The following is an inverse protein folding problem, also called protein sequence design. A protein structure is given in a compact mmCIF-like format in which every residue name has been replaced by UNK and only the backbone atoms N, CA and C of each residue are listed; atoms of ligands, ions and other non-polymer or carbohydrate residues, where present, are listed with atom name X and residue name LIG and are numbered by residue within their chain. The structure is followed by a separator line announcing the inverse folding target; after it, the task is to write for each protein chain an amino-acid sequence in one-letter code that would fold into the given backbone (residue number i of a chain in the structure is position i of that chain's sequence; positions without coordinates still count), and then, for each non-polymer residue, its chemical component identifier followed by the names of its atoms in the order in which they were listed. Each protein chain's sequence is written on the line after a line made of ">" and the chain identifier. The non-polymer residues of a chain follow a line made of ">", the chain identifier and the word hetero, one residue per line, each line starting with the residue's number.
data_IF_520253290413
#
_entry.id   IF_520253290413
#
_cell.length_a   1.000
_cell.length_b   1.000
_cell.length_c   1.000
_cell.angle_alpha   90.00
_cell.angle_beta   90.00
_cell.angle_gamma   90.00
#
_symmetry.space_group_name_H-M   'P 1'
#
loop_
_entity.id
_entity.type
_entity.pdbx_description
1 polymer ?
#
# COMPACT_ATOMS: atom_id res chain seq x y z
N UNK A 1 36.25 -39.98 21.00
CA UNK A 1 36.32 -39.48 19.63
C UNK A 1 35.13 -38.95 19.29
N UNK A 2 34.60 -37.89 19.83
CA UNK A 2 34.70 -36.93 19.60
C UNK A 2 34.67 -36.02 17.97
N UNK A 3 33.62 -35.24 17.60
CA UNK A 3 33.79 -34.46 16.65
C UNK A 3 32.24 -33.88 16.71
N UNK A 4 32.46 -32.37 17.97
CA UNK A 4 31.32 -31.26 17.63
C UNK A 4 31.57 -30.78 16.17
N UNK A 5 30.61 -30.46 15.69
CA UNK A 5 30.13 -29.26 15.09
C UNK A 5 30.16 -27.88 15.78
N UNK A 6 31.30 -26.93 15.85
CA UNK A 6 31.41 -25.80 16.27
C UNK A 6 30.71 -24.64 16.18
N UNK A 7 29.42 -23.71 16.76
CA UNK A 7 28.90 -22.71 16.53
C UNK A 7 29.81 -21.67 16.43
N UNK A 8 30.50 -21.13 15.53
CA UNK A 8 31.42 -20.38 15.05
C UNK A 8 31.61 -19.73 13.32
N UNK A 9 29.95 -19.14 12.83
CA UNK A 9 30.00 -18.65 11.66
C UNK A 9 28.98 -17.78 12.15
N UNK A 10 28.36 -17.83 13.01
CA UNK A 10 27.26 -16.45 13.43
C UNK A 10 27.94 -15.30 14.33
N UNK A 11 28.90 -15.43 14.62
CA UNK A 11 29.43 -13.90 15.62
C UNK A 11 30.41 -13.30 14.43
N UNK A 12 30.37 -13.11 13.41
CA UNK A 12 31.35 -12.11 12.11
C UNK A 12 30.53 -11.40 11.72
N UNK A 13 28.97 -10.98 12.49
CA UNK A 13 28.33 -10.21 11.63
C UNK A 13 27.86 -9.05 12.72
N UNK A 14 28.11 -8.90 13.97
CA UNK A 14 27.80 -7.80 15.22
C UNK A 14 28.94 -7.16 15.61
N UNK A 15 29.87 -6.43 14.63
CA UNK A 15 31.32 -5.33 15.05
C UNK A 15 30.66 -4.23 13.83
N UNK A 16 30.05 -4.27 13.60
CA UNK A 16 30.06 -2.51 12.50
C UNK A 16 28.50 -2.09 12.52
N UNK A 17 27.98 -2.22 13.68
CA UNK A 17 26.48 -0.92 13.95
C UNK A 17 27.20 -0.27 14.92
N UNK A 18 27.72 1.01 14.26
CA UNK A 18 28.41 1.57 15.19
C UNK A 18 26.72 2.88 15.70
N UNK A 19 26.70 3.24 16.93
CA UNK A 19 25.73 4.14 18.03
C UNK A 19 25.78 5.22 17.01
N UNK A 20 26.78 5.91 16.23
CA UNK A 20 26.61 6.97 15.32
C UNK A 20 26.00 7.10 13.98
N UNK A 21 25.41 6.19 13.70
CA UNK A 21 24.68 5.72 12.40
C UNK A 21 23.14 5.94 12.72
N UNK A 22 22.52 6.43 13.85
CA UNK A 22 21.70 6.88 14.32
C UNK A 22 21.84 8.26 14.99
N UNK A 23 22.93 9.06 14.98
CA UNK A 23 22.72 10.84 15.13
C UNK A 23 22.72 11.76 14.52
N UNK A 24 23.81 10.79 13.56
CA UNK A 24 23.45 11.52 11.98
C UNK A 24 22.30 11.94 11.16
N UNK A 25 21.55 12.86 11.07
CA UNK A 25 20.85 13.32 9.98
C UNK A 25 19.66 12.46 9.52
N UNK A 26 18.07 12.89 10.23
CA UNK A 26 17.30 12.55 9.15
C UNK A 26 17.23 13.17 8.23
N UNK A 27 17.84 12.38 7.12
CA UNK A 27 18.04 12.97 5.63
C UNK A 27 16.96 13.53 5.34
N UNK A 28 17.29 15.15 4.65
CA UNK A 28 16.49 15.67 4.27
C UNK A 28 15.96 14.55 3.12
N UNK A 29 14.53 14.76 2.36
CA UNK A 29 13.86 14.31 1.51
C UNK A 29 15.06 14.44 0.49
N UNK A 30 15.63 13.28 0.31
CA UNK A 30 16.61 12.93 -0.95
C UNK A 30 16.49 13.05 -2.56
N UNK A 31 15.07 13.44 -2.40
CA UNK A 31 14.07 13.21 -3.78
C UNK A 31 13.37 14.89 -4.08
N UNK A 32 13.83 15.96 -3.17
CA UNK A 32 13.10 17.40 -3.02
C UNK A 32 13.93 18.01 -4.10
N UNK A 33 15.27 18.38 -4.82
CA UNK A 33 16.14 19.12 -5.08
C UNK A 33 16.34 19.24 -6.55
N UNK A 34 15.76 19.65 -7.90
CA UNK A 34 16.03 19.31 -9.18
C UNK A 34 17.56 20.05 -9.17
N UNK A 35 18.19 18.92 -10.14
CA UNK A 35 19.76 19.10 -10.24
C UNK A 35 19.44 19.84 -11.64
N UNK A 36 19.93 21.32 -11.50
CA UNK A 36 20.14 22.05 -12.75
C UNK A 36 21.31 21.38 -13.53
N UNK A 37 20.98 20.56 -14.64
CA UNK A 37 21.67 20.55 -15.45
C UNK A 37 21.15 21.31 -16.46
N UNK A 38 22.70 22.16 -17.01
CA UNK A 38 22.78 23.27 -18.45
C UNK A 38 23.24 22.10 -19.49
N UNK A 39 22.65 23.17 -20.47
CA UNK A 39 21.84 22.53 -21.78
C UNK A 39 22.83 21.65 -22.57
N UNK A 40 22.43 20.31 -22.83
CA UNK A 40 22.86 19.33 -23.47
C UNK A 40 22.10 19.75 -25.03
N UNK A 41 22.96 20.46 -26.53
CA UNK A 41 22.42 20.04 -27.67
C UNK A 41 21.46 19.18 -28.13
N UNK A 42 20.81 19.63 -28.86
CA UNK A 42 19.52 19.05 -29.74
C UNK A 42 20.13 18.03 -30.40
N UNK A 43 19.70 17.02 -30.37
CA UNK A 43 19.68 15.65 -31.59
C UNK A 43 18.18 15.14 -32.26
N UNK A 44 17.79 15.16 -33.07
CA UNK A 44 16.29 14.79 -33.53
C UNK A 44 16.02 13.85 -33.08
N UNK A 45 14.25 13.64 -32.70
CA UNK A 45 13.39 12.60 -33.43
C UNK A 45 13.53 11.48 -32.46
N UNK A 46 12.32 11.36 -31.51
CA UNK A 46 11.39 10.22 -31.15
C UNK A 46 10.26 11.01 -30.67
N UNK A 47 8.91 10.56 -31.72
CA UNK A 47 7.82 11.19 -31.77
C UNK A 47 7.38 11.10 -30.07
N UNK A 48 6.81 12.03 -29.68
CA UNK A 48 6.23 12.21 -28.22
C UNK A 48 5.19 11.59 -28.65
N UNK A 49 4.53 10.39 -28.06
CA UNK A 49 3.40 9.98 -27.68
C UNK A 49 3.00 10.58 -26.70
N UNK A 50 2.09 11.59 -27.04
CA UNK A 50 1.15 12.77 -26.55
C UNK A 50 0.39 12.10 -25.16
N UNK A 51 0.37 13.02 -24.25
CA UNK A 51 -0.33 13.28 -22.98
C UNK A 51 -1.72 13.41 -23.20
N UNK A 52 -2.19 12.65 -24.16
CA UNK A 52 -3.74 12.89 -24.10
C UNK A 52 -4.55 12.36 -23.25
N UNK A 53 -5.56 13.51 -22.64
CA UNK A 53 -6.26 12.89 -20.81
C UNK A 53 -6.83 11.89 -21.38
N UNK A 54 -6.48 10.48 -20.36
CA UNK A 54 -7.16 9.20 -20.63
C UNK A 54 -8.43 9.57 -20.65
N UNK A 55 -9.09 9.86 -20.09
CA UNK A 55 -10.48 9.63 -19.82
C UNK A 55 -11.29 10.06 -21.25
N UNK A 56 -10.71 11.01 -21.79
CA UNK A 56 -11.36 10.78 -23.69
C UNK A 56 -11.85 9.74 -24.21
N UNK A 57 -11.39 8.93 -23.42
CA UNK A 57 -11.82 7.57 -24.37
C UNK A 57 -12.93 6.61 -23.56
N UNK A 58 -13.45 7.33 -22.42
CA UNK A 58 -14.54 6.81 -21.59
C UNK A 58 -15.63 7.69 -22.11
N UNK A 59 -16.47 6.59 -23.07
CA UNK A 59 -18.24 6.79 -23.48
C UNK A 59 -18.90 7.06 -22.66
N UNK A 60 -19.13 8.46 -22.38
CA UNK A 60 -20.03 8.83 -21.75
C UNK A 60 -21.79 8.30 -22.59
N UNK A 61 -22.31 7.90 -20.73
CA UNK A 61 -23.60 8.10 -20.74
C UNK A 61 -23.80 8.61 -19.64
N UNK A 62 -25.23 9.56 -19.41
CA UNK A 62 -26.26 10.10 -18.69
C UNK A 62 -26.78 11.57 -18.78
N UNK A 63 -27.29 11.45 -19.91
CA UNK A 63 -28.86 12.21 -19.81
C UNK A 63 -29.57 11.92 -19.02
N UNK A 64 -29.87 12.53 -17.77
CA UNK A 64 -31.26 12.29 -17.28
C UNK A 64 -31.80 13.85 -16.57
N UNK A 65 -32.27 14.62 -17.54
CA UNK A 65 -33.12 15.52 -17.17
C UNK A 65 -34.30 15.10 -16.14
N UNK A 66 -34.33 15.48 -14.78
CA UNK A 66 -35.69 15.04 -14.37
C UNK A 66 -35.44 16.18 -13.34
N UNK A 67 -36.75 17.35 -13.46
CA UNK A 67 -36.95 18.52 -12.01
C UNK A 67 -38.02 17.78 -11.62
N UNK A 68 -37.93 18.07 -10.00
CA UNK A 68 -39.19 17.93 -9.00
C UNK A 68 -38.53 18.69 -7.93
N UNK A 69 -39.66 19.44 -6.86
CA UNK A 69 -39.08 20.33 -6.90
C UNK A 69 -38.93 20.55 -4.96
N UNK A 70 -37.95 21.75 -4.57
CA UNK A 70 -37.96 22.03 -3.28
C UNK A 70 -39.03 22.01 -1.96
N UNK A 71 -39.01 21.20 -1.29
CA UNK A 71 -39.53 21.30 -0.33
C UNK A 71 -38.68 22.16 1.30
N UNK A 72 -39.24 22.69 1.43
CA UNK A 72 -38.84 24.08 2.67
C UNK A 72 -38.73 23.00 3.91
N UNK A 73 -38.23 22.98 5.04
CA UNK A 73 -38.20 23.30 6.49
C UNK A 73 -37.51 22.24 7.13
N UNK A 74 -36.88 22.38 8.05
CA UNK A 74 -37.41 23.21 9.16
C UNK A 74 -35.84 23.05 10.35
N UNK A 75 -35.69 24.29 11.32
CA UNK A 75 -34.53 24.43 12.18
C UNK A 75 -33.80 23.23 13.05
N UNK A 76 -32.42 23.62 13.23
CA UNK A 76 -32.03 23.50 15.02
C UNK A 76 -31.66 22.08 15.21
N UNK A 77 -29.94 21.74 15.46
CA UNK A 77 -29.29 21.64 16.33
C UNK A 77 -27.61 21.54 15.99
N UNK A 78 -27.18 22.45 16.11
CA UNK A 78 -25.38 22.17 16.05
C UNK A 78 -24.89 21.25 17.02
N UNK A 79 -23.79 20.50 15.87
CA UNK A 79 -23.33 19.30 16.87
C UNK A 79 -22.50 19.53 17.75
N UNK A 80 -22.44 19.45 18.98
CA UNK A 80 -21.60 19.09 20.41
C UNK A 80 -20.42 17.87 20.00
N UNK A 81 -19.45 18.35 20.05
CA UNK A 81 -18.04 17.74 20.39
C UNK A 81 -18.29 16.34 20.80
N UNK A 82 -18.24 14.97 20.54
CA UNK A 82 -18.27 14.15 21.05
C UNK A 82 -17.15 13.12 19.94
N UNK A 83 -16.24 12.76 20.94
CA UNK A 83 -14.93 12.08 21.10
C UNK A 83 -15.60 10.50 21.45
N UNK A 84 -15.10 9.54 20.69
CA UNK A 84 -15.09 7.84 20.44
C UNK A 84 -16.21 7.40 19.73
N UNK A 85 -15.95 7.50 18.23
CA UNK A 85 -17.37 6.56 17.83
C UNK A 85 -16.91 5.22 17.15
N UNK A 86 -17.37 4.64 18.46
CA UNK A 86 -17.96 3.03 18.30
C UNK A 86 -18.83 2.61 17.26
N UNK A 87 -19.11 2.11 16.54
CA UNK A 87 -19.68 1.70 15.84
C UNK A 87 -20.63 1.14 16.02
N UNK A 88 -21.85 1.88 15.62
CA UNK A 88 -23.33 1.41 15.61
C UNK A 88 -23.93 -0.45 15.43
N UNK A 89 -24.49 -0.66 16.13
CA UNK A 89 -24.70 -2.46 15.76
C UNK A 89 -25.04 -2.34 14.60
N UNK A 90 -25.82 -1.44 14.01
CA UNK A 90 -26.13 -1.72 12.26
C UNK A 90 -24.42 -2.03 11.47
N UNK A 91 -23.72 -0.90 11.79
CA UNK A 91 -22.29 -1.19 10.78
C UNK A 91 -21.69 -1.86 11.48
N UNK A 92 -21.76 -2.70 12.38
CA UNK A 92 -21.25 -4.47 13.44
C UNK A 92 -21.69 -5.31 12.46
N UNK A 93 -22.97 -5.29 12.44
CA UNK A 93 -23.74 -6.13 11.39
C UNK A 93 -22.78 -5.91 10.06
N UNK A 94 -23.15 -4.98 9.28
CA UNK A 94 -22.68 -5.10 7.84
C UNK A 94 -21.53 -5.34 8.14
N UNK A 95 -20.21 -5.12 8.76
CA UNK A 95 -18.77 -5.32 8.73
C UNK A 95 -18.74 -6.75 8.47
N UNK A 96 -19.64 -7.56 9.87
CA UNK A 96 -19.08 -8.58 9.92
C UNK A 96 -19.95 -9.51 8.82
N UNK A 97 -20.78 -9.12 8.21
CA UNK A 97 -21.72 -9.75 6.89
C UNK A 97 -20.09 -9.68 5.52
N UNK A 98 -19.69 -8.53 5.76
CA UNK A 98 -18.82 -8.29 4.34
C UNK A 98 -17.58 -9.21 4.55
N UNK A 99 -17.16 -9.38 6.01
CA UNK A 99 -16.16 -10.12 6.25
C UNK A 99 -16.56 -11.70 6.15
N UNK A 100 -17.69 -12.13 6.62
CA UNK A 100 -18.04 -13.80 6.37
C UNK A 100 -18.39 -13.92 4.69
N UNK A 101 -18.53 -12.96 3.92
CA UNK A 101 -19.29 -13.04 2.13
C UNK A 101 -17.43 -13.04 2.17
N UNK A 102 -16.56 -12.81 2.08
CA UNK A 102 -15.44 -12.86 1.85
C UNK A 102 -14.70 -14.02 1.89
N UNK A 103 -14.73 -14.55 3.38
CA UNK A 103 -14.03 -15.56 3.88
C UNK A 103 -15.14 -16.79 3.25
N UNK A 104 -16.21 -16.85 3.13
CA UNK A 104 -16.77 -17.66 2.26
C UNK A 104 -16.12 -17.84 0.63
N UNK A 105 -15.97 -16.54 -0.15
CA UNK A 105 -15.87 -16.43 -1.38
C UNK A 105 -14.25 -16.85 -1.77
N UNK A 106 -13.37 -16.98 -0.02
CA UNK A 106 -11.82 -17.39 -0.63
C UNK A 106 -11.66 -18.97 -0.03
N UNK A 107 -12.86 -19.24 0.53
CA UNK A 107 -12.88 -20.33 0.86
C UNK A 107 -12.45 -21.68 -0.16
N UNK A 108 -12.25 -21.37 -1.33
CA UNK A 108 -11.87 -22.34 -2.56
C UNK A 108 -10.48 -21.79 -3.13
N UNK A 109 -9.90 -20.47 -2.54
CA UNK A 109 -8.53 -20.13 -3.14
C UNK A 109 -7.78 -20.82 -3.62
N UNK A 110 -7.39 -20.76 -4.84
CA UNK A 110 -5.95 -21.02 -5.09
C UNK A 110 -5.13 -20.83 -4.09
N UNK A 111 -4.54 -22.42 -4.11
CA UNK A 111 -2.76 -21.98 -3.00
C UNK A 111 -2.31 -22.17 -3.73
N UNK A 112 -0.84 -21.51 -3.69
CA UNK A 112 0.08 -21.82 -4.34
C UNK A 112 1.18 -21.96 -3.37
N UNK A 113 2.83 -22.17 -3.22
CA UNK A 113 3.93 -21.63 -2.60
C UNK A 113 4.77 -21.58 -3.08
N UNK A 114 5.61 -20.36 -2.43
CA UNK A 114 6.34 -19.65 -3.24
C UNK A 114 7.54 -20.35 -2.58
N UNK A 115 9.02 -20.73 -3.32
CA UNK A 115 10.42 -21.36 -2.61
C UNK A 115 10.69 -20.46 -1.46
N UNK A 116 10.97 -19.47 -1.33
CA UNK A 116 11.39 -18.00 -0.54
C UNK A 116 10.30 -17.85 0.69
N UNK A 117 11.13 -17.60 1.61
CA UNK A 117 10.53 -17.46 3.19
C UNK A 117 10.67 -15.87 2.82
N UNK A 118 9.33 -15.48 3.91
CA UNK A 118 8.69 -13.86 4.37
C UNK A 118 10.08 -13.85 5.26
N UNK A 119 10.29 -14.54 6.02
CA UNK A 119 11.61 -14.43 7.03
C UNK A 119 13.21 -14.20 7.42
N UNK A 120 13.46 -14.90 6.30
CA UNK A 120 14.84 -14.47 5.27
C UNK A 120 15.19 -13.34 4.74
N UNK A 121 13.90 -12.17 4.63
CA UNK A 121 13.77 -10.91 4.14
C UNK A 121 13.99 -10.34 5.26
N UNK A 122 15.39 -9.67 5.50
CA UNK A 122 15.75 -8.66 6.54
C UNK A 122 15.50 -7.59 6.31
N UNK A 123 14.92 -6.57 7.34
CA UNK A 123 14.98 -4.97 6.11
C UNK A 123 16.78 -4.77 7.34
N UNK A 124 17.34 -3.95 6.51
CA UNK A 124 18.87 -3.21 7.05
C UNK A 124 18.30 -2.21 8.08
N UNK A 125 18.44 -2.02 9.17
CA UNK A 125 17.39 -1.98 10.28
C UNK A 125 17.42 -0.19 10.32
N UNK A 126 16.60 0.41 10.15
CA UNK A 126 16.27 1.77 10.84
C UNK A 126 14.86 1.33 11.92
N UNK A 127 14.51 0.59 12.22
CA UNK A 127 13.08 -0.07 12.86
C UNK A 127 12.34 -0.74 11.85
N UNK A 128 11.12 -0.74 11.52
CA UNK A 128 10.72 -0.92 10.59
C UNK A 128 10.59 -0.83 8.95
N UNK A 129 11.59 -0.09 8.88
CA UNK A 129 11.66 0.21 7.41
C UNK A 129 13.36 0.60 7.38
N UNK A 130 13.51 0.08 6.26
CA UNK A 130 15.17 0.45 5.31
C UNK A 130 15.17 -0.75 3.80
N UNK A 131 16.86 -0.38 3.66
CA UNK A 131 16.94 -1.30 2.58
C UNK A 131 17.16 -2.59 2.88
N UNK A 132 16.99 -3.64 2.40
CA UNK A 132 16.92 -4.84 2.53
C UNK A 132 18.43 -5.34 3.00
N UNK A 133 18.22 -6.44 3.53
CA UNK A 133 19.65 -6.79 4.14
C UNK A 133 20.75 -7.72 2.85
N UNK A 134 19.92 -7.59 1.61
CA UNK A 134 20.67 -8.31 0.53
C UNK A 134 19.67 -9.44 0.22
N UNK A 135 20.04 -10.65 -0.74
CA UNK A 135 18.86 -11.43 -1.06
C UNK A 135 19.32 -11.83 -2.23
N UNK A 136 20.06 -13.21 -3.28
CA UNK A 136 20.45 -13.17 -4.31
C UNK A 136 19.14 -13.51 -5.32
N UNK A 137 18.44 -12.58 -6.14
CA UNK A 137 17.70 -12.77 -7.10
C UNK A 137 17.73 -14.28 -7.72
N UNK A 138 16.55 -15.21 -7.66
CA UNK A 138 16.18 -16.44 -8.09
C UNK A 138 16.11 -16.04 -9.76
N UNK A 139 16.99 -16.45 -10.57
CA UNK A 139 17.35 -16.67 -11.72
C UNK A 139 16.56 -17.17 -12.54
N UNK A 140 15.16 -17.44 -12.08
CA UNK A 140 13.88 -18.03 -12.88
C UNK A 140 13.21 -17.42 -13.31
N UNK A 141 12.51 -17.73 -14.36
CA UNK A 141 10.81 -17.38 -15.17
C UNK A 141 10.23 -17.31 -13.99
N UNK A 142 9.23 -16.36 -14.03
CA UNK A 142 8.49 -15.80 -12.59
C UNK A 142 6.89 -16.77 -13.62
N UNK A 143 6.38 -17.39 -12.57
CA UNK A 143 5.05 -18.06 -13.10
C UNK A 143 4.15 -17.37 -12.81
N UNK A 144 3.28 -17.32 -14.02
CA UNK A 144 2.14 -17.07 -14.55
C UNK A 144 1.15 -17.18 -13.17
N UNK A 145 0.06 -16.55 -12.66
CA UNK A 145 -1.32 -16.58 -12.43
C UNK A 145 -2.52 -15.88 -13.10
N UNK A 146 -2.72 -16.64 -13.88
CA UNK A 146 -3.90 -16.08 -14.93
C UNK A 146 -5.08 -15.69 -14.00
N UNK A 147 -6.06 -14.91 -14.79
CA UNK A 147 -7.23 -14.90 -13.52
C UNK A 147 -7.98 -15.63 -13.98
N UNK A 148 -8.16 -16.67 -14.41
CA UNK A 148 -8.81 -18.18 -14.82
C UNK A 148 -9.94 -18.08 -14.46
N UNK A 149 -10.58 -18.90 -13.80
CA UNK A 149 -11.78 -18.77 -13.10
C UNK A 149 -12.24 -17.71 -12.41
N UNK A 150 -11.83 -16.98 -11.74
CA UNK A 150 -12.14 -15.60 -11.09
C UNK A 150 -11.91 -16.16 -9.21
N UNK A 151 -11.18 -17.37 -9.57
CA UNK A 151 -11.17 -17.76 -8.20
C UNK A 151 -9.96 -16.34 -7.12
N UNK A 152 -10.08 -16.89 -5.98
CA UNK A 152 -8.84 -15.73 -5.12
C UNK A 152 -8.04 -16.93 -5.30
N UNK A 153 -6.54 -16.44 -5.37
CA UNK A 153 -5.43 -17.06 -4.77
C UNK A 153 -4.50 -16.60 -3.45
N UNK A 154 -4.08 -16.95 -3.18
CA UNK A 154 -3.16 -17.19 -2.22
C UNK A 154 -1.92 -17.80 -2.04
N UNK A 155 -0.52 -17.08 -2.11
CA UNK A 155 0.32 -17.88 -1.59
C UNK A 155 0.91 -17.96 -0.62
N UNK A 156 1.51 -19.15 -0.33
CA UNK A 156 2.30 -19.18 1.14
C UNK A 156 3.74 -19.47 0.71
N UNK A 157 4.63 -18.71 1.74
CA UNK A 157 5.74 -18.63 1.77
C UNK A 157 6.41 -20.26 1.93
N UNK A 158 7.83 -20.46 2.32
CA UNK A 158 8.82 -21.92 2.15
C UNK A 158 8.56 -22.02 4.10
N UNK A 159 7.83 -20.81 4.94
CA UNK A 159 7.92 -21.24 6.37
C UNK A 159 6.49 -21.40 7.10
N UNK A 160 4.95 -21.06 5.45
CA UNK A 160 3.80 -21.67 5.41
C UNK A 160 3.29 -20.28 5.87
N UNK A 161 4.07 -19.03 5.66
CA UNK A 161 3.05 -17.69 5.76
C UNK A 161 2.04 -17.14 4.74
N UNK A 162 1.52 -16.82 4.75
CA UNK A 162 0.25 -16.40 4.07
C UNK A 162 0.86 -15.17 3.26
N UNK A 163 1.50 -14.92 2.33
CA UNK A 163 2.30 -13.68 1.52
C UNK A 163 1.71 -12.95 1.12
N UNK A 164 0.92 -13.74 -0.06
CA UNK A 164 0.51 -12.65 -0.97
C UNK A 164 -1.78 -13.44 -0.91
N UNK A 165 -2.49 -12.35 -1.29
CA UNK A 165 -3.55 -12.70 -1.34
C UNK A 165 -4.31 -11.50 -2.47
N UNK A 166 -4.62 -11.84 -3.86
CA UNK A 166 -5.33 -11.75 -5.33
C UNK A 166 -6.72 -12.24 -4.48
N UNK A 167 -7.83 -11.19 -3.95
CA UNK A 167 -9.07 -11.23 -4.08
C UNK A 167 -9.67 -12.42 -5.47
N UNK A 168 -10.72 -12.88 -5.04
CA UNK A 168 -11.50 -13.20 -6.30
C UNK A 168 -12.08 -12.10 -7.47
N UNK A 169 -12.19 -12.41 -8.58
CA UNK A 169 -12.51 -11.52 -9.55
C UNK A 169 -13.41 -10.56 -9.21
N UNK A 170 -13.66 -9.25 -9.22
CA UNK A 170 -14.63 -8.43 -9.10
C UNK A 170 -15.55 -7.80 -9.85
N UNK A 171 -16.59 -8.18 -9.69
CA UNK A 171 -17.93 -8.16 -10.70
C UNK A 171 -18.79 -7.11 -10.50
N UNK A 172 -18.61 -5.83 -9.15
CA UNK A 172 -19.37 -4.83 -8.77
C UNK A 172 -18.46 -3.73 -9.44
N UNK A 173 -19.22 -3.09 -10.69
CA UNK A 173 -18.49 -2.01 -11.45
C UNK A 173 -18.63 -1.05 -10.50
N UNK A 174 -19.41 -0.60 -9.39
CA UNK A 174 -19.20 0.44 -8.29
C UNK A 174 -18.10 1.17 -7.82
N UNK A 175 -17.06 -0.48 -8.03
CA UNK A 175 -15.69 -0.38 -7.31
C UNK A 175 -14.34 0.37 -8.16
N UNK A 176 -14.82 -0.50 -9.91
CA UNK A 176 -14.05 0.47 -10.87
C UNK A 176 -14.66 1.78 -10.96
N UNK A 177 -15.91 2.21 -10.84
CA UNK A 177 -16.35 3.38 -10.88
C UNK A 177 -15.91 4.56 -10.07
N UNK A 178 -15.68 4.36 -8.84
CA UNK A 178 -15.21 5.16 -8.06
C UNK A 178 -13.97 5.44 -8.24
N UNK A 179 -13.29 4.34 -8.42
CA UNK A 179 -11.67 4.55 -8.85
C UNK A 179 -11.83 5.57 -10.03
N UNK A 180 -12.35 5.38 -10.88
CA UNK A 180 -12.58 6.01 -12.25
C UNK A 180 -12.80 7.28 -12.08
N UNK A 181 -13.77 7.65 -10.77
CA UNK A 181 -14.53 8.75 -10.63
C UNK A 181 -13.47 10.15 -9.45
N UNK A 182 -12.89 8.98 -8.60
CA UNK A 182 -11.18 9.73 -8.07
C UNK A 182 -10.25 9.70 -9.02
N UNK A 183 -10.35 9.13 -9.87
CA UNK A 183 -9.13 9.22 -10.93
C UNK A 183 -9.09 11.23 -11.43
N UNK A 184 -10.79 11.14 -12.22
CA UNK A 184 -10.88 12.33 -12.74
C UNK A 184 -11.12 13.61 -11.63
N UNK A 185 -11.21 13.55 -10.42
CA UNK A 185 -11.20 14.80 -9.48
C UNK A 185 -10.05 15.06 -9.34
N UNK A 186 -9.22 13.75 -9.04
CA UNK A 186 -7.50 14.72 -9.10
C UNK A 186 -6.71 15.34 -10.10
N UNK A 187 -7.35 14.62 -11.22
CA UNK A 187 -7.08 15.79 -12.33
C UNK A 187 -7.21 17.36 -11.82
N UNK A 188 -7.81 17.93 -11.03
CA UNK A 188 -8.06 19.41 -10.80
C UNK A 188 -6.71 19.76 -9.90
N UNK A 189 -5.90 18.90 -9.37
CA UNK A 189 -5.10 19.75 -8.33
C UNK A 189 -3.52 18.92 -8.88
N UNK A 190 -2.59 19.43 -8.75
CA UNK A 190 -1.51 18.92 -8.81
C UNK A 190 -0.92 17.84 -8.37
N UNK A 191 -0.16 17.18 -9.34
CA UNK A 191 0.79 15.62 -9.20
C UNK A 191 1.30 16.16 -7.98
N UNK A 192 1.26 15.03 -7.14
CA UNK A 192 2.69 14.91 -6.13
C UNK A 192 4.03 14.44 -6.95
N UNK A 193 3.80 13.48 -7.99
CA UNK A 193 4.73 13.40 -8.77
C UNK A 193 4.06 13.32 -10.30
N UNK A 194 4.78 13.95 -11.38
CA UNK A 194 4.42 14.14 -12.49
C UNK A 194 4.99 13.00 -13.34
N UNK A 195 5.63 13.07 -14.71
CA UNK A 195 5.61 11.70 -15.22
C UNK A 195 7.14 11.48 -15.41
N UNK A 196 7.82 12.27 -14.33
CA UNK A 196 9.32 12.32 -14.34
C UNK A 196 10.00 11.84 -12.99
N UNK A 197 9.37 10.26 -12.76
CA UNK A 197 9.78 10.09 -11.52
C UNK A 197 10.46 8.62 -11.59
N UNK A 198 11.33 7.93 -10.79
CA UNK A 198 11.92 6.81 -11.25
C UNK A 198 11.30 5.85 -10.76
N UNK A 199 9.94 5.45 -10.57
CA UNK A 199 9.03 4.83 -10.51
C UNK A 199 8.74 4.57 -11.58
N UNK A 200 8.99 5.72 -12.67
CA UNK A 200 7.72 5.35 -14.30
C UNK A 200 7.33 6.34 -14.98
N UNK A 201 7.05 6.67 -15.88
CA UNK A 201 6.00 7.92 -16.76
C UNK A 201 4.23 7.92 -16.13
N UNK A 202 3.88 8.41 -15.83
CA UNK A 202 2.79 8.21 -14.77
C UNK A 202 2.57 9.28 -13.54
N UNK A 203 1.43 9.92 -13.54
CA UNK A 203 1.14 10.91 -12.81
C UNK A 203 0.68 10.42 -11.26
N UNK A 204 1.50 10.68 -9.97
CA UNK A 204 0.66 9.85 -8.64
C UNK A 204 0.09 11.42 -7.91
N UNK A 205 -0.72 11.07 -7.47
CA UNK A 205 -1.40 11.91 -6.47
C UNK A 205 -1.24 11.12 -4.73
N UNK A 206 -0.61 11.81 -4.15
CA UNK A 206 -0.70 11.26 -2.67
C UNK A 206 -1.42 11.43 -1.70
N UNK A 207 -2.04 10.78 -0.95
CA UNK A 207 -2.85 11.44 0.29
C UNK A 207 -2.55 10.51 1.65
N UNK A 208 -1.64 11.30 2.69
CA UNK A 208 -0.60 10.07 3.21
C UNK A 208 -1.02 10.74 4.65
N UNK A 209 -1.18 9.98 5.44
CA UNK A 209 -0.98 10.54 7.27
C UNK A 209 0.54 10.00 7.70
N UNK A 210 1.47 10.99 7.73
CA UNK A 210 2.86 10.18 7.53
C UNK A 210 3.82 9.82 6.64
N UNK A 211 4.59 10.52 5.79
CA UNK A 211 5.61 10.18 5.20
C UNK A 211 7.02 10.78 5.34
N UNK A 212 7.92 9.51 5.52
CA UNK A 212 9.52 9.62 5.76
C UNK A 212 9.96 10.09 7.36
N UNK A 213 10.92 10.69 7.16
CA UNK A 213 11.94 10.70 8.08
C UNK A 213 11.32 12.23 9.33
N UNK A 214 9.65 12.18 9.37
CA UNK A 214 9.41 13.31 10.22
C UNK A 214 9.24 12.63 11.32
N UNK A 215 9.65 13.57 12.38
CA UNK A 215 9.78 12.67 13.72
C UNK A 215 8.32 12.50 14.44
N UNK A 216 7.09 13.20 13.92
CA UNK A 216 5.93 12.97 14.36
C UNK A 216 4.96 13.01 13.56
N UNK A 217 4.02 12.02 13.73
CA UNK A 217 3.00 11.85 12.54
C UNK A 217 2.63 13.36 12.43
N UNK A 218 2.04 13.04 10.95
CA UNK A 218 1.15 13.94 10.32
C UNK A 218 0.77 14.30 9.08
N UNK A 219 -0.27 15.12 8.49
CA UNK A 219 -0.96 15.41 7.53
C UNK A 219 -0.33 15.62 6.33
N UNK A 220 0.75 14.97 5.21
CA UNK A 220 1.27 15.56 4.16
C UNK A 220 0.62 16.87 3.44
N UNK A 221 1.98 18.04 3.31
CA UNK A 221 1.51 18.41 2.52
C UNK A 221 0.27 18.60 1.75
N UNK A 222 0.40 17.40 0.63
CA UNK A 222 -0.60 17.27 -0.54
C UNK A 222 -1.69 17.28 0.30
N UNK A 223 -2.28 16.60 1.15
CA UNK A 223 -3.43 16.86 2.03
C UNK A 223 -3.73 18.44 2.31
N UNK A 224 -2.96 18.60 3.07
CA UNK A 224 -3.18 19.96 3.85
C UNK A 224 -3.33 21.13 2.81
N UNK A 225 -2.90 20.76 1.65
CA UNK A 225 -3.50 22.44 0.35
C UNK A 225 -4.73 21.57 -0.35
N UNK A 226 -5.16 20.25 0.09
CA UNK A 226 -6.19 19.77 -1.03
C UNK A 226 -7.10 19.06 0.12
N UNK A 227 -7.35 19.66 1.17
CA UNK A 227 -8.09 19.12 2.21
C UNK A 227 -9.64 18.97 2.06
N UNK A 228 -10.33 19.93 1.14
CA UNK A 228 -11.47 19.89 0.71
C UNK A 228 -11.80 18.20 -0.19
N UNK A 229 -10.59 17.99 -0.92
CA UNK A 229 -10.56 17.24 -1.91
C UNK A 229 -10.55 15.62 -1.45
N UNK A 230 -9.58 15.74 0.00
CA UNK A 230 -9.34 15.08 0.77
C UNK A 230 -10.35 13.94 0.74
N UNK A 231 -11.31 15.20 1.89
CA UNK A 231 -12.81 14.84 2.47
C UNK A 231 -13.55 14.36 1.37
N UNK A 232 -13.59 14.99 0.05
CA UNK A 232 -14.45 13.78 -0.47
C UNK A 232 -13.95 12.88 -1.78
N UNK A 233 -12.84 12.79 -1.81
CA UNK A 233 -12.52 11.34 -2.25
C UNK A 233 -12.52 10.56 -0.88
N UNK A 234 -12.21 10.91 0.22
CA UNK A 234 -13.21 9.53 0.87
C UNK A 234 -14.36 8.94 0.94
N UNK A 235 -15.57 10.03 0.58
CA UNK A 235 -16.65 9.80 0.20
C UNK A 235 -16.75 8.51 -0.97
N UNK A 236 -16.39 9.39 -2.18
CA UNK A 236 -16.00 9.01 -3.21
C UNK A 236 -15.38 7.23 -3.76
N UNK A 237 -14.22 7.17 -2.72
CA UNK A 237 -14.19 6.25 -2.65
C UNK A 237 -14.27 4.70 -1.45
N UNK A 238 -15.54 5.09 -0.91
CA UNK A 238 -16.10 4.34 0.27
C UNK A 238 -16.36 3.29 -0.14
N UNK A 239 -17.03 2.42 -1.59
CA UNK A 239 -16.55 1.30 -2.13
C UNK A 239 -15.77 0.64 -2.22
N UNK A 240 -14.68 1.27 -2.83
CA UNK A 240 -13.33 0.69 -2.55
C UNK A 240 -12.78 0.15 -1.08
N UNK A 241 -12.74 1.35 -0.19
CA UNK A 241 -12.59 1.18 1.18
C UNK A 241 -12.90 0.02 1.47
N UNK A 242 -14.35 -0.12 1.89
CA UNK A 242 -15.21 -1.30 2.16
C UNK A 242 -14.45 -2.52 1.88
N UNK A 243 -14.64 -2.88 0.43
CA UNK A 243 -14.21 -4.11 0.26
C UNK A 243 -12.97 -4.33 0.39
N UNK A 244 -11.38 -3.55 0.51
CA UNK A 244 -10.38 -3.61 0.43
C UNK A 244 -10.33 -4.05 2.33
N UNK A 245 -11.56 -3.19 3.24
CA UNK A 245 -11.52 -3.38 4.56
C UNK A 245 -11.94 -5.14 5.35
N UNK A 246 -12.92 -4.99 4.40
CA UNK A 246 -13.57 -6.49 4.03
C UNK A 246 -12.42 -7.65 3.80
N UNK A 247 -11.81 -7.04 3.19
CA UNK A 247 -10.84 -8.54 2.30
C UNK A 247 -9.76 -9.00 3.52
N UNK A 248 -8.88 -7.52 4.08
CA UNK A 248 -8.07 -7.63 4.61
C UNK A 248 -8.42 -8.60 5.99
N UNK A 249 -9.61 -8.02 6.55
CA UNK A 249 -10.34 -8.44 7.82
C UNK A 249 -10.79 -10.10 7.78
N UNK A 250 -10.88 -10.49 6.30
CA UNK A 250 -11.40 -11.68 6.25
C UNK A 250 -10.26 -12.67 6.59
N UNK A 251 -8.77 -12.01 5.03
CA UNK A 251 -7.74 -12.90 5.24
C UNK A 251 -6.63 -12.67 6.23
N UNK A 252 -6.45 -11.78 6.78
CA UNK A 252 -5.01 -11.23 7.84
C UNK A 252 -5.80 -10.54 8.83
N UNK A 253 -6.49 -11.24 9.75
CA UNK A 253 -7.61 -10.62 10.94
C UNK A 253 -6.52 -10.29 11.94
N UNK A 254 -5.12 -10.58 12.08
CA UNK A 254 -4.31 -10.07 13.28
C UNK A 254 -3.46 -8.49 12.90
N UNK A 255 -2.90 -9.24 11.37
CA UNK A 255 -2.40 -7.45 10.64
C UNK A 255 -3.71 -6.45 10.63
N UNK A 256 -4.61 -6.79 10.17
CA UNK A 256 -6.13 -5.92 10.33
C UNK A 256 -5.79 -5.52 11.43
N UNK A 257 -5.92 -5.78 12.67
CA UNK A 257 -5.98 -5.39 14.04
C UNK A 257 -5.22 -4.21 14.40
N UNK A 258 -3.72 -4.98 14.21
CA UNK A 258 -2.68 -3.96 14.26
C UNK A 258 -2.79 -2.64 13.81
N UNK A 259 -2.88 -3.13 12.06
CA UNK A 259 -3.43 -1.53 11.44
C UNK A 259 -3.79 -0.81 11.75
N UNK A 260 -5.39 -1.62 12.44
CA UNK A 260 -6.17 -0.41 12.86
C UNK A 260 -6.47 0.21 14.15
N UNK A 261 -5.56 -0.90 15.12
CA UNK A 261 -5.19 -0.22 16.15
C UNK A 261 -4.24 0.71 16.39
N UNK A 262 -3.29 0.74 15.18
CA UNK A 262 -1.95 1.91 14.68
C UNK A 262 -2.51 3.33 14.24
N UNK A 263 -3.52 3.28 13.38
CA UNK A 263 -4.09 4.09 12.92
C UNK A 263 -5.27 4.87 13.75
N UNK A 264 -5.85 4.12 14.63
CA UNK A 264 -6.53 5.15 15.82
C UNK A 264 -6.42 5.69 16.62
N UNK A 265 -4.88 5.02 17.19
CA UNK A 265 -3.91 5.76 18.28
C UNK A 265 -3.60 6.83 17.87
N UNK A 266 -2.84 6.81 16.66
CA UNK A 266 -2.72 8.22 15.44
C UNK A 266 -3.54 9.23 15.97
N UNK A 267 -4.87 8.72 15.24
CA UNK A 267 -5.68 9.75 15.31
C UNK A 267 -6.06 10.50 16.20
N UNK A 268 -6.20 9.66 17.13
CA UNK A 268 -6.86 9.51 18.66
C UNK A 268 -5.97 10.80 19.29
N UNK A 269 -4.27 10.90 18.91
CA UNK A 269 -3.52 11.69 20.37
C UNK A 269 -2.80 12.18 19.16
N UNK A 270 -2.84 12.59 17.73
CA UNK A 270 -2.06 13.73 17.33
C UNK A 270 -3.27 14.15 16.57
N UNK A 271 -3.71 15.36 16.90
CA UNK A 271 -4.48 16.73 16.07
C UNK A 271 -4.09 17.14 15.10
N UNK A 272 -5.33 17.25 13.88
CA UNK A 272 -5.29 17.42 12.54
C UNK A 272 -5.12 16.07 12.13
N UNK A 273 -4.73 14.82 12.81
CA UNK A 273 -4.68 13.69 11.24
C UNK A 273 -5.74 12.74 11.11
N UNK A 274 -6.04 12.05 10.04
CA UNK A 274 -7.13 11.28 9.61
C UNK A 274 -6.59 9.93 8.91
N UNK A 275 -7.28 9.10 9.03
CA UNK A 275 -6.99 7.57 7.57
C UNK A 275 -8.48 7.56 7.24
N UNK A 276 -8.54 8.71 6.40
CA UNK A 276 -9.56 8.49 4.90
C UNK A 276 -9.51 7.07 4.35
N UNK A 277 -8.38 6.07 4.57
CA UNK A 277 -8.63 4.96 3.46
C UNK A 277 -8.06 3.84 4.53
N UNK A 278 -8.96 3.98 6.27
CA UNK A 278 -9.10 3.44 7.00
C UNK A 278 -8.88 1.68 6.34
N UNK A 279 -8.04 0.42 7.07
CA UNK A 279 -7.28 0.79 8.10
C UNK A 279 -5.73 1.38 7.60
N UNK A 280 -6.05 1.48 5.98
CA UNK A 280 -4.42 1.72 5.97
C UNK A 280 -4.26 3.39 6.33
N UNK A 281 -3.54 4.07 6.53
CA UNK A 281 -3.20 5.08 6.78
C UNK A 281 -3.01 6.96 5.79
N UNK A 282 -2.65 5.75 4.23
CA UNK A 282 -1.71 6.30 3.46
C UNK A 282 -2.89 5.82 1.92
N UNK A 283 -2.98 6.53 1.20
CA UNK A 283 -3.45 6.05 -0.41
C UNK A 283 -2.56 7.01 -1.32
N UNK A 284 -3.06 6.51 -2.33
CA UNK A 284 -2.51 7.39 -3.26
C UNK A 284 -3.29 6.65 -5.02
N UNK A 285 -3.69 7.86 -5.64
CA UNK A 285 -4.29 7.46 -7.07
C UNK A 285 -3.42 7.20 -8.14
N UNK A 286 -2.91 6.04 -8.68
CA UNK A 286 -1.74 6.56 -9.78
C UNK A 286 -2.76 6.79 -11.33
N UNK A 287 -2.40 7.71 -11.80
CA UNK A 287 -3.24 8.05 -13.17
C UNK A 287 -2.07 7.80 -14.48
N UNK A 288 -1.98 7.01 -15.43
CA UNK A 288 -1.32 6.91 -16.56
C UNK A 288 -2.11 7.52 -18.24
N UNK A 289 -1.11 7.67 -18.82
CA UNK A 289 -1.83 7.85 -20.23
C UNK A 289 -2.39 6.70 -20.95
N UNK A 290 -1.85 6.30 -22.44
CA UNK A 290 -2.90 4.90 -23.38
C UNK A 290 -2.02 3.79 -22.75
N UNK A 291 -0.65 4.14 -22.59
CA UNK A 291 -0.16 2.64 -22.04
C UNK A 291 -0.30 2.15 -20.78
N UNK A 292 -1.68 3.12 -19.91
CA UNK A 292 -1.70 3.14 -18.34
C UNK A 292 -0.56 3.07 -17.63
N UNK A 293 -0.49 3.23 -16.05
CA UNK A 293 0.06 3.39 -15.32
C UNK A 293 1.28 2.12 -15.21
N UNK A 294 2.22 1.75 -15.47
CA UNK A 294 3.48 1.25 -15.80
C UNK A 294 4.80 1.45 -14.60
N UNK A 295 5.07 0.54 -13.77
CA UNK A 295 6.11 1.25 -12.62
C UNK A 295 7.71 -0.06 -13.36
N UNK A 296 8.37 1.00 -13.14
CA UNK A 296 10.33 0.33 -12.66
C UNK A 296 10.06 -0.96 -12.01
N UNK A 297 11.02 -1.56 -11.48
CA UNK A 297 11.51 -2.53 -10.62
C UNK A 297 12.10 -1.86 -9.43
N UNK A 298 10.86 -1.75 -7.83
CA UNK A 298 11.28 -1.26 -6.88
C UNK A 298 10.87 -2.05 -5.81
N UNK A 299 11.32 -1.21 -4.20
CA UNK A 299 10.86 -1.76 -2.97
C UNK A 299 10.04 -0.61 -2.45
N UNK A 300 9.00 -0.58 -1.54
CA UNK A 300 8.40 0.47 -0.64
C UNK A 300 9.24 0.64 0.71
N UNK A 301 10.74 0.52 0.62
CA UNK A 301 11.88 0.83 1.47
C UNK A 301 10.95 1.52 3.24
N UNK A 302 9.69 2.07 2.93
CA UNK A 302 9.16 3.57 3.61
C UNK A 302 7.68 2.55 4.70
N UNK A 303 7.58 1.79 3.71
CA UNK A 303 5.97 1.03 4.56
C UNK A 303 6.72 -0.16 5.43
N UNK A 304 5.69 -0.53 6.05
CA UNK A 304 5.76 -1.54 7.30
C UNK A 304 6.21 -2.50 6.53
N UNK A 305 7.40 -3.52 6.84
CA UNK A 305 8.49 -4.38 6.84
C UNK A 305 7.59 -5.78 6.82
N UNK A 306 6.96 -5.97 7.99
CA UNK A 306 6.25 -7.25 8.48
C UNK A 306 4.94 -6.69 8.18
N UNK A 307 4.62 -5.89 6.94
CA UNK A 307 3.09 -5.56 6.60
C UNK A 307 2.57 -5.90 5.08
N UNK A 308 1.15 -5.16 4.80
CA UNK A 308 0.98 -5.20 3.29
C UNK A 308 0.44 -4.28 2.86
N UNK A 309 0.78 -4.08 1.61
CA UNK A 309 -0.30 -2.72 0.69
C UNK A 309 -1.42 -3.78 0.41
N UNK A 310 -2.25 -2.85 -0.10
CA UNK A 310 -3.44 -3.28 -1.27
C UNK A 310 -3.04 -2.28 -2.47
N UNK A 311 -3.12 -3.19 -3.46
CA UNK A 311 -3.14 -2.43 -4.81
C UNK A 311 -4.34 -2.59 -5.47
N UNK A 312 -5.51 -1.94 -6.04
CA UNK A 312 -6.71 -2.09 -6.75
C UNK A 312 -6.52 -1.44 -8.16
N UNK A 313 -5.84 -2.09 -8.79
CA UNK A 313 -6.33 -1.54 -10.26
C UNK A 313 -7.42 -1.23 -10.82
N UNK A 314 -7.66 -0.44 -11.56
CA UNK A 314 -9.16 0.25 -12.22
C UNK A 314 -8.68 0.65 -13.76
N UNK A 315 -9.86 0.81 -14.65
CA UNK A 315 -10.08 1.08 -15.84
C UNK A 315 -10.69 0.31 -16.76
N UNK A 316 -9.89 0.34 -18.30
CA UNK A 316 -10.59 -0.18 -18.98
C UNK A 316 -9.60 -0.68 -19.96
N UNK A 317 -9.61 -2.06 -19.75
CA UNK A 317 -8.18 -3.33 -20.27
C UNK A 317 -8.77 -4.54 -20.18
N UNK A 318 -8.27 -5.41 -20.57
CA UNK A 318 -8.41 -6.95 -21.11
C UNK A 318 -7.50 -7.68 -19.73
N UNK A 319 -7.89 -7.86 -18.59
CA UNK A 319 -6.87 -8.95 -17.36
C UNK A 319 -6.19 -9.83 -17.96
N UNK A 320 -6.70 -10.83 -18.93
CA UNK A 320 -6.19 -11.82 -19.34
C UNK A 320 -4.98 -11.60 -20.27
N UNK A 321 -4.39 -10.60 -20.53
CA UNK A 321 -3.12 -9.88 -21.42
C UNK A 321 -2.57 -8.74 -20.88
N UNK A 322 -3.12 -7.75 -19.63
CA UNK A 322 -2.80 -6.73 -19.44
C UNK A 322 -2.72 -7.15 -18.12
N UNK A 323 -2.37 -5.78 -17.39
CA UNK A 323 -1.97 -5.74 -16.07
C UNK A 323 -1.48 -6.57 -15.29
N UNK A 324 -0.08 -7.07 -15.71
CA UNK A 324 0.73 -8.11 -14.87
C UNK A 324 1.46 -7.30 -13.68
N UNK A 325 1.09 -7.72 -12.15
CA UNK A 325 2.36 -7.28 -11.44
C UNK A 325 3.20 -8.85 -11.29
N UNK A 326 4.49 -7.91 -10.99
CA UNK A 326 5.79 -8.60 -11.11
C UNK A 326 5.72 -8.82 -9.52
N UNK A 327 6.31 -9.67 -9.02
CA UNK A 327 6.57 -10.03 -7.29
C UNK A 327 7.97 -10.95 -7.46
N UNK A 328 9.22 -10.39 -7.31
CA UNK A 328 10.04 -11.23 -8.06
C UNK A 328 10.80 -12.60 -7.02
N UNK A 329 10.78 -11.74 -6.07
CA UNK A 329 11.82 -13.09 -5.06
C UNK A 329 10.45 -13.92 -4.78
N UNK A 330 8.85 -14.02 -4.69
CA UNK A 330 7.84 -15.14 -4.71
C UNK A 330 7.60 -15.79 -5.98
N UNK A 331 8.33 -15.31 -6.93
CA UNK A 331 8.59 -16.07 -8.36
C UNK A 331 7.51 -15.63 -9.11
N UNK A 332 6.31 -15.17 -9.13
CA UNK A 332 5.02 -14.64 -9.38
C UNK A 332 4.71 -13.65 -10.29
N UNK A 333 4.11 -13.68 -11.56
CA UNK A 333 3.74 -12.63 -12.03
C UNK A 333 1.55 -12.44 -11.63
N UNK A 334 1.28 -11.80 -11.73
CA UNK A 334 -0.08 -12.00 -11.28
C UNK A 334 -0.70 -11.14 -12.14
N UNK A 335 -1.79 -11.65 -12.61
CA UNK A 335 -3.09 -10.90 -13.60
C UNK A 335 -3.87 -10.12 -12.72
N UNK A 336 -4.45 -8.82 -12.83
CA UNK A 336 -4.87 -8.17 -12.46
C UNK A 336 -6.30 -7.52 -12.75
N UNK A 337 -7.64 -8.18 -12.42
CA UNK A 337 -9.08 -7.37 -13.41
C UNK A 337 -9.28 -6.00 -12.39
N UNK A 338 -9.98 -5.32 -12.91
CA UNK A 338 -10.05 -3.86 -12.82
C UNK A 338 -11.21 -4.27 -11.27
N UNK A 339 -10.63 -3.34 -10.48
CA UNK A 339 -11.37 -3.15 -9.61
C UNK A 339 -11.10 -4.26 -8.79
N UNK A 340 -10.20 -5.38 -8.89
CA UNK A 340 -9.74 -6.49 -7.86
C UNK A 340 -8.31 -6.58 -7.16
N UNK A 341 -8.86 -6.23 -5.68
CA UNK A 341 -7.90 -6.06 -4.85
C UNK A 341 -6.68 -7.17 -4.49
N UNK A 342 -5.16 -6.80 -4.96
CA UNK A 342 -4.03 -7.50 -4.37
C UNK A 342 -3.69 -7.09 -2.98
N UNK A 343 -3.02 -8.15 -1.83
CA UNK A 343 -2.42 -7.59 -0.97
C UNK A 343 -0.92 -8.49 -0.80
N UNK A 344 0.39 -7.43 -0.44
CA UNK A 344 1.63 -8.12 -0.76
C UNK A 344 2.39 -7.23 0.15
N UNK A 345 3.57 -7.80 0.91
CA UNK A 345 4.37 -7.09 1.53
C UNK A 345 5.31 -6.20 0.59
N UNK A 346 4.68 -5.21 0.30
CA UNK A 346 5.62 -4.47 -0.87
C UNK A 346 7.24 -3.68 -0.56
N UNK A 347 7.50 -3.83 0.74
CA UNK A 347 8.94 -3.09 1.46
C UNK A 347 9.57 -4.33 1.54
N UNK A 348 9.34 -5.95 1.55
CA UNK A 348 10.30 -6.77 1.39
C UNK A 348 10.02 -7.47 -0.10
N UNK A 349 9.40 -7.47 -0.78
CA UNK A 349 9.79 -7.97 -2.18
C UNK A 349 9.76 -6.53 -3.31
N UNK A 350 10.76 -6.96 -4.16
CA UNK A 350 10.75 -6.50 -5.52
C UNK A 350 10.07 -6.56 -6.38
N UNK A 351 8.82 -5.48 -6.72
CA UNK A 351 7.64 -5.91 -6.88
C UNK A 351 8.01 -4.47 -8.68
N UNK A 352 6.89 -4.74 -9.56
CA UNK A 352 6.69 -3.81 -11.16
C UNK A 352 5.79 -4.11 -11.33
N UNK A 353 5.24 -3.73 -12.15
CA UNK A 353 3.76 -3.74 -13.59
C UNK A 353 4.16 -3.87 -14.34
N UNK A 354 3.34 -4.32 -15.62
CA UNK A 354 3.62 -4.41 -16.95
C UNK A 354 3.24 -3.10 -17.84
N UNK A 355 3.60 -2.13 -18.70
CA UNK A 355 2.16 -1.68 -19.39
C UNK A 355 1.39 -2.70 -20.34
N UNK A 356 0.36 -1.81 -20.32
CA UNK A 356 -0.57 -2.16 -21.16
C UNK A 356 -0.01 -2.23 -22.69
N UNK A 357 -0.54 -3.76 -23.26
CA UNK A 357 -0.17 -3.85 -24.46
C UNK A 357 -0.93 -3.79 -25.26
N UNK A 358 -2.44 -3.81 -25.24
CA UNK A 358 -4.10 -3.64 -25.71
C UNK A 358 -3.70 -1.95 -25.73
N UNK A 359 -3.27 -1.61 -25.56
CA UNK A 359 -4.04 0.10 -25.27
C UNK A 359 -5.24 0.59 -24.23
N UNK A 360 -5.15 1.24 -23.51
CA UNK A 360 -6.45 1.28 -23.13
C UNK A 360 -6.12 2.49 -21.24
N UNK A 361 -6.99 2.37 -20.45
CA UNK A 361 -6.93 3.42 -19.54
C UNK A 361 -7.20 2.06 -18.43
N UNK A 362 -5.76 2.15 -18.05
CA UNK A 362 -5.22 1.55 -16.55
C UNK A 362 -4.92 2.68 -15.68
N UNK A 363 -5.15 2.35 -14.51
CA UNK A 363 -5.02 2.99 -12.86
C UNK A 363 -4.65 2.70 -12.29
N UNK A 364 -4.16 2.72 -10.94
CA UNK A 364 -4.24 2.18 -9.87
C UNK A 364 -4.63 2.76 -8.29
N UNK A 365 -5.21 2.31 -7.73
CA UNK A 365 -5.24 2.86 -5.95
C UNK A 365 -4.61 2.36 -5.32
N UNK A 366 -3.52 2.95 -4.54
CA UNK A 366 -2.62 1.89 -3.41
C UNK A 366 -2.71 2.37 -1.96
N UNK A 367 -3.09 1.42 -1.08
CA UNK A 367 -2.83 2.00 0.14
C UNK A 367 -1.97 0.93 0.91
N UNK A 368 -1.40 1.65 1.85
CA UNK A 368 -0.60 1.05 2.80
C UNK A 368 -0.64 2.47 4.07
N UNK A 369 0.72 1.90 5.05
CA UNK A 369 0.83 2.30 6.18
C UNK A 369 1.98 2.49 6.50
N UNK A 370 2.83 3.43 6.55
CA UNK A 370 4.31 4.04 6.74
C UNK A 370 4.85 2.93 8.22
N UNK A 371 6.09 2.60 8.02
CA UNK A 371 6.70 1.35 9.21
C UNK A 371 6.87 2.58 10.53
N UNK A 372 7.37 3.85 10.65
CA UNK A 372 7.61 4.37 11.08
C UNK A 372 6.33 5.03 12.06
N UNK A 373 5.28 5.03 11.30
CA UNK A 373 3.76 5.01 12.22
C UNK A 373 3.46 4.34 13.16
N UNK A 374 3.78 2.77 13.14
CA UNK A 374 3.67 1.04 13.63
C UNK A 374 5.01 1.96 14.94
N UNK A 375 6.33 2.51 14.47
CA UNK A 375 7.59 2.88 15.32
C UNK A 375 6.49 3.79 16.24
N UNK A 376 6.01 4.89 15.97
CA UNK A 376 5.66 6.06 16.79
C UNK A 376 4.57 5.53 17.46
N UNK A 377 3.58 4.48 17.56
CA UNK A 377 3.02 4.08 18.50
C UNK A 377 3.49 2.85 19.52
N UNK A 378 4.20 1.92 19.09
CA UNK A 378 5.01 1.20 19.93
C UNK A 378 6.21 1.78 20.86
N UNK A 379 6.30 3.03 20.82
CA UNK A 379 7.38 3.98 21.66
C UNK A 379 5.92 4.76 22.65
N UNK A 380 4.74 4.56 22.40
CA UNK A 380 3.64 4.96 23.28
C UNK A 380 3.83 6.47 22.85
N UNK A 381 3.20 6.80 21.48
CA UNK A 381 3.39 7.86 20.56
C UNK A 381 4.66 8.76 21.71
N UNK A 382 5.49 8.40 21.26
CA UNK A 382 6.77 9.24 20.94
C UNK A 382 7.90 9.17 19.74
N UNK A 383 8.39 10.11 19.50
CA UNK A 383 9.25 10.14 18.38
C UNK A 383 10.64 9.40 18.99
N UNK A 384 11.28 8.81 18.04
CA UNK A 384 12.88 8.05 18.62
C UNK A 384 14.13 8.78 19.13
N UNK A 385 13.68 10.07 18.95
CA UNK A 385 14.82 11.17 19.38
C UNK A 385 13.94 11.97 20.57
N UNK A 386 12.92 11.09 21.03
CA UNK A 386 12.47 11.58 23.11
C UNK A 386 12.88 10.94 23.77
N UNK A 387 13.43 9.35 23.20
CA UNK A 387 14.00 8.30 24.04
C UNK A 387 15.38 8.90 24.59
N UNK A 388 15.24 8.16 25.90
CA UNK A 388 16.46 8.55 26.72
C UNK A 388 18.10 7.40 25.72
N UNK A 389 19.13 7.77 26.39
CA UNK A 389 19.89 6.65 26.09
C UNK A 389 19.74 4.72 26.02
N UNK A 390 19.41 5.06 27.21
CA UNK A 390 19.21 3.28 27.54
C UNK A 390 17.51 2.87 27.17
N UNK A 391 16.94 3.78 26.34
CA UNK A 391 15.80 3.77 26.42
C UNK A 391 16.08 3.33 24.54
N UNK A 392 16.80 3.64 24.29
CA UNK A 392 17.44 3.83 22.83
C UNK A 392 17.56 2.20 22.77
N UNK A 393 18.81 2.18 23.68
CA UNK A 393 19.94 0.89 23.30
C UNK A 393 18.85 -0.27 23.75
N UNK A 394 17.54 -0.33 24.34
CA UNK A 394 16.92 -1.47 24.83
C UNK A 394 15.83 -0.92 23.22
N UNK A 395 15.29 -0.32 22.88
CA UNK A 395 14.77 -0.29 21.44
C UNK A 395 15.56 -1.10 20.15
N UNK A 396 16.57 -0.81 20.66
CA UNK A 396 17.86 -1.30 19.28
C UNK A 396 18.13 -3.00 19.80
N UNK A 397 18.25 -3.15 20.68
CA UNK A 397 18.13 -4.89 21.39
C UNK A 397 16.78 -5.52 21.15
N UNK A 398 15.46 -4.55 20.77
CA UNK A 398 14.40 -5.24 20.53
C UNK A 398 13.87 -5.58 19.38
N UNK A 399 14.70 -4.87 18.06
CA UNK A 399 14.40 -4.83 16.88
C UNK A 399 13.63 -5.96 16.31
N UNK A 400 14.95 -7.19 16.15
CA UNK A 400 14.45 -8.48 15.56
C UNK A 400 13.26 -8.94 16.02
N UNK A 401 13.12 -9.34 17.44
CA UNK A 401 11.67 -10.01 18.11
C UNK A 401 10.60 -8.95 17.69
N UNK A 402 10.46 -8.06 17.95
CA UNK A 402 9.62 -6.95 17.03
C UNK A 402 9.16 -6.83 15.90
N UNK A 403 10.15 -7.42 14.66
CA UNK A 403 9.99 -7.64 13.48
C UNK A 403 9.60 -9.23 13.37
N UNK A 404 10.17 -10.02 13.99
CA UNK A 404 9.55 -11.39 13.80
C UNK A 404 8.33 -11.30 14.67
N UNK A 405 7.73 -10.69 15.49
CA UNK A 405 6.10 -10.81 16.14
C UNK A 405 5.06 -10.24 15.13
N UNK A 406 5.86 -9.05 14.23
CA UNK A 406 5.10 -8.72 13.13
C UNK A 406 4.67 -9.68 11.87
N UNK A 407 5.41 -10.60 11.81
CA UNK A 407 5.65 -11.91 10.87
C UNK A 407 4.59 -12.89 11.47
N UNK A 408 4.50 -12.95 13.17
CA UNK A 408 3.97 -13.97 13.28
C UNK A 408 2.33 -13.53 13.18
N UNK A 409 1.60 -12.12 12.84
CA UNK A 409 0.53 -12.00 12.89
C UNK A 409 -0.39 -12.30 10.79
N UNK A 410 0.92 -12.62 10.31
CA UNK A 410 0.21 -13.65 9.04
C UNK A 410 -0.22 -14.51 9.36
N UNK A 411 -0.92 -15.06 8.70
CA UNK A 411 -1.65 -16.34 8.89
C UNK A 411 -0.86 -17.53 8.60
N UNK A 412 -1.07 -18.96 9.12
CA UNK A 412 0.28 -19.96 8.68
C UNK A 412 -0.95 -21.08 8.18
N UNK A 413 -0.19 -21.79 7.35
CA UNK A 413 -0.79 -23.06 7.22
C UNK A 413 -0.36 -24.03 8.35
N UNK A 414 -1.29 -25.01 8.74
CA UNK A 414 -0.83 -25.68 9.61
C UNK A 414 0.93 -26.56 9.44
N UNK A 415 1.67 -26.74 10.42
CA UNK A 415 2.68 -27.70 9.74
C UNK A 415 2.65 -28.75 9.89
N UNK A 416 2.49 -29.52 8.73
CA UNK A 416 2.02 -30.63 8.58
C UNK A 416 3.18 -31.53 8.91
#
# INVERSE_FOLDING_TARGET
>A
MSSYHSPSSMLKLFEAIHLDDLTTDFAPDDHAVPRTSKPATRSASVQEDDVADPFHLLKTPLDASSTEPVRRGSHNRGPTTKTSSALTSRQRRSSARAEAFHRKRSANAHVLHASTSLAERSVKSRGYTGPLAGGGMPGNELLEVEIGDGLAVSVYDSNGYKTVHRANLCKDPAINNACLEAAQLVQAINPTFDTNQDRGKFKTYYFSLHRGSVKVPRMSKDVVENFEMYEHLATVLEPVRKQAEAIFKAEFPLLYERYAHTARTVVANVPGTSAAFFPFTSYCINVGGRRGVSTEKHIDVQNLGPGLCVVVPWGEFDPSIDCKLHVEELGFTFHLAPGTPIYFPSALYTHYNSKLVSMGIRGSLVAWTGGSIFQYVDLGCRAVNELSHEEKAEYLRGLKRRIQEGFDLFPRLPVT
#
